data_IF_791375404804
#
_entry.id   IF_791375404804
#
_cell.length_a   1.000
_cell.length_b   1.000
_cell.length_c   1.000
_cell.angle_alpha   90.00
_cell.angle_beta   90.00
_cell.angle_gamma   90.00
#
_symmetry.space_group_name_H-M   'P 1'
#
loop_
_entity.id
_entity.type
_entity.pdbx_description
1 polymer ?
#
# COMPACT_ATOMS: atom_id res chain seq x y z
N UNK A 1 -6.64 -40.75 -27.39
CA UNK A 1 -7.91 -39.55 -26.63
C UNK A 1 -6.71 -39.11 -25.50
N UNK A 2 -6.33 -37.86 -25.74
CA UNK A 2 -5.55 -36.97 -24.78
C UNK A 2 -6.57 -35.85 -24.54
N UNK A 3 -6.70 -35.88 -23.36
CA UNK A 3 -7.54 -34.83 -22.39
C UNK A 3 -6.85 -33.26 -22.69
N UNK A 4 -7.59 -32.23 -23.06
CA UNK A 4 -7.10 -31.08 -22.76
C UNK A 4 -6.37 -30.55 -21.36
N UNK A 5 -5.02 -30.06 -21.88
CA UNK A 5 -4.43 -29.61 -20.34
C UNK A 5 -5.38 -28.17 -20.18
N UNK A 6 -5.32 -27.65 -18.83
CA UNK A 6 -6.07 -26.67 -18.56
C UNK A 6 -5.09 -25.14 -18.79
N UNK A 7 -5.82 -24.60 -19.64
CA UNK A 7 -5.56 -23.37 -20.31
C UNK A 7 -4.92 -22.46 -18.97
N UNK A 8 -3.69 -22.26 -18.66
CA UNK A 8 -3.74 -20.69 -17.47
C UNK A 8 -4.44 -19.54 -18.33
N UNK A 9 -5.60 -19.65 -17.93
CA UNK A 9 -5.99 -18.11 -18.64
C UNK A 9 -5.09 -16.70 -18.42
N UNK A 10 -4.23 -16.69 -19.10
CA UNK A 10 -3.63 -15.41 -18.69
C UNK A 10 -4.56 -14.36 -18.97
N UNK A 11 -5.13 -13.40 -17.56
CA UNK A 11 -5.68 -12.72 -17.16
C UNK A 11 -5.30 -11.21 -17.90
N UNK A 12 -6.07 -10.81 -18.80
CA UNK A 12 -5.94 -9.58 -19.43
C UNK A 12 -4.90 -8.36 -18.86
N UNK A 13 -3.88 -8.02 -19.33
CA UNK A 13 -3.11 -7.18 -19.07
C UNK A 13 -3.60 -5.92 -18.57
N UNK A 14 -4.65 -5.47 -18.64
CA UNK A 14 -5.35 -4.59 -18.16
C UNK A 14 -5.69 -4.48 -16.54
N UNK A 15 -6.14 -5.89 -15.89
CA UNK A 15 -6.25 -6.34 -14.74
C UNK A 15 -5.58 -5.83 -14.03
N UNK A 16 -3.76 -6.49 -14.75
CA UNK A 16 -2.74 -6.19 -13.61
C UNK A 16 -2.50 -4.54 -13.68
N UNK A 17 -2.33 -4.23 -14.47
CA UNK A 17 -2.65 -2.08 -14.71
C UNK A 17 -3.69 -1.77 -13.98
N UNK A 18 -5.21 -2.45 -13.85
CA UNK A 18 -5.92 -1.51 -12.78
C UNK A 18 -5.35 -1.95 -11.14
N UNK A 19 -5.21 -3.15 -11.18
CA UNK A 19 -4.83 -3.67 -9.74
C UNK A 19 -3.20 -2.82 -9.17
N UNK A 20 -2.53 -2.72 -10.02
CA UNK A 20 -1.34 -1.62 -10.02
C UNK A 20 -1.67 -0.29 -9.58
N UNK A 21 -2.29 0.15 -10.64
CA UNK A 21 -2.74 1.51 -9.96
C UNK A 21 -3.57 1.97 -9.22
N UNK A 22 -4.54 0.85 -8.74
CA UNK A 22 -4.74 1.06 -7.14
C UNK A 22 -4.47 0.66 -5.53
N UNK A 23 -3.20 -0.19 -6.23
CA UNK A 23 -2.65 -0.25 -5.19
C UNK A 23 -1.34 1.09 -5.10
N UNK A 24 -0.94 1.32 -6.09
CA UNK A 24 -0.35 3.03 -6.60
C UNK A 24 -1.12 3.66 -5.82
N UNK A 25 -2.74 3.93 -6.40
CA UNK A 25 -3.85 5.07 -5.32
C UNK A 25 -3.35 5.15 -3.64
N UNK A 26 -3.09 3.74 -3.35
CA UNK A 26 -3.43 2.97 -1.96
C UNK A 26 -1.95 3.04 -1.04
N UNK A 27 -1.16 3.56 -1.76
CA UNK A 27 0.08 3.61 -1.12
C UNK A 27 0.89 4.79 -1.71
N UNK A 28 0.25 5.60 -2.95
CA UNK A 28 0.93 6.82 -3.33
C UNK A 28 0.30 8.12 -2.96
N UNK A 29 -1.10 8.12 -2.41
CA UNK A 29 -1.99 9.72 -2.03
C UNK A 29 -1.78 9.84 -0.41
N UNK A 30 -1.69 8.84 0.71
CA UNK A 30 -1.65 8.95 1.62
C UNK A 30 -0.10 9.06 1.99
N UNK A 31 0.75 8.49 1.42
CA UNK A 31 2.18 8.91 1.80
C UNK A 31 2.93 9.89 1.12
N UNK A 32 2.65 10.28 -0.15
CA UNK A 32 2.95 11.66 -0.82
C UNK A 32 2.89 12.45 -0.49
N UNK A 33 1.26 12.62 0.68
CA UNK A 33 0.30 14.32 1.20
C UNK A 33 1.51 13.90 2.71
N UNK A 34 1.91 12.53 3.44
CA UNK A 34 2.84 12.77 4.88
C UNK A 34 4.28 13.23 4.06
N UNK A 35 4.58 12.82 3.19
CA UNK A 35 6.06 13.64 2.83
C UNK A 35 5.85 15.05 1.68
N UNK A 36 6.28 16.14 2.43
CA UNK A 36 6.72 17.31 2.25
C UNK A 36 7.16 16.80 0.54
N UNK A 37 6.89 17.03 -0.80
CA UNK A 37 6.82 16.55 -2.04
C UNK A 37 8.60 17.03 -2.46
N UNK A 38 8.96 18.12 -1.70
CA UNK A 38 10.21 18.45 -1.75
C UNK A 38 11.61 17.64 -1.72
N UNK A 39 11.40 17.51 -0.02
CA UNK A 39 11.86 16.26 0.50
C UNK A 39 12.09 14.80 -0.56
N UNK A 40 10.83 14.46 -0.71
CA UNK A 40 10.89 13.04 -1.13
C UNK A 40 12.00 13.66 -2.86
N UNK A 41 11.83 14.74 -3.82
CA UNK A 41 12.19 14.79 -5.14
C UNK A 41 13.97 14.95 -4.68
N UNK A 42 14.70 16.20 -3.43
CA UNK A 42 15.76 15.83 -3.38
C UNK A 42 16.28 14.34 -2.61
N UNK A 43 15.34 13.32 -1.97
CA UNK A 43 16.19 12.29 -1.63
C UNK A 43 16.04 11.37 -3.11
N UNK A 44 15.39 11.65 -3.87
CA UNK A 44 15.17 10.71 -5.09
C UNK A 44 16.79 10.65 -6.02
N UNK A 45 16.82 12.44 -5.99
CA UNK A 45 18.10 12.82 -6.81
C UNK A 45 19.57 12.45 -6.54
N UNK A 46 19.03 11.96 -4.92
CA UNK A 46 20.28 11.73 -4.10
C UNK A 46 20.43 10.15 -4.09
N UNK A 47 19.26 9.29 -4.37
CA UNK A 47 19.22 7.74 -4.48
C UNK A 47 19.98 7.52 -6.16
N UNK A 48 19.23 8.67 -7.37
CA UNK A 48 19.57 8.10 -8.78
C UNK A 48 21.58 8.86 -8.80
N UNK A 49 21.90 9.77 -8.19
CA UNK A 49 23.29 9.64 -8.04
C UNK A 49 23.97 8.73 -7.55
N UNK A 50 23.62 8.13 -6.36
CA UNK A 50 24.30 6.92 -5.30
C UNK A 50 24.62 5.84 -6.11
N UNK A 51 23.35 5.04 -7.07
CA UNK A 51 22.99 4.35 -7.58
C UNK A 51 23.46 4.06 -9.42
N UNK A 52 23.45 5.43 -9.88
CA UNK A 52 23.78 5.53 -11.28
C UNK A 52 22.60 5.58 -11.93
N UNK A 53 22.22 6.01 -13.23
CA UNK A 53 21.08 6.08 -13.81
C UNK A 53 20.56 4.63 -14.24
N UNK A 54 21.35 4.21 -14.98
CA UNK A 54 20.95 2.61 -15.27
C UNK A 54 20.94 1.69 -14.42
N UNK A 55 21.10 1.61 -12.56
CA UNK A 55 20.73 0.70 -12.13
C UNK A 55 19.15 1.25 -11.53
N UNK A 56 18.62 2.37 -11.69
CA UNK A 56 17.38 2.86 -10.79
C UNK A 56 16.19 2.65 -12.23
N UNK A 57 16.87 2.71 -13.29
CA UNK A 57 16.16 2.93 -14.66
C UNK A 57 15.49 1.19 -14.72
N UNK A 58 16.62 0.25 -13.96
CA UNK A 58 16.41 -0.83 -14.24
C UNK A 58 15.83 -1.80 -12.63
N UNK A 59 15.76 -0.77 -11.77
CA UNK A 59 15.16 -0.92 -10.60
C UNK A 59 13.49 -1.27 -10.70
N UNK A 60 13.11 -2.70 -10.43
CA UNK A 60 11.61 -2.58 -9.79
C UNK A 60 11.00 -1.86 -8.77
N UNK A 61 9.89 -2.12 -9.28
CA UNK A 61 8.82 -1.28 -8.46
C UNK A 61 8.72 -1.72 -6.93
N UNK A 62 8.73 -3.11 -6.77
CA UNK A 62 8.93 -4.03 -5.60
C UNK A 62 10.06 -3.04 -4.86
N UNK A 63 11.55 -3.27 -5.45
CA UNK A 63 12.35 -2.39 -5.13
C UNK A 63 12.76 -1.09 -4.66
N UNK A 64 12.10 -0.39 -5.31
CA UNK A 64 11.57 1.24 -5.02
C UNK A 64 10.49 1.33 -3.61
N UNK A 65 9.48 0.41 -4.04
CA UNK A 65 9.04 0.22 -2.42
C UNK A 65 9.76 -0.09 -1.34
N UNK A 66 10.20 -0.91 -1.56
CA UNK A 66 11.28 -1.49 -0.04
C UNK A 66 12.19 -0.60 0.48
N UNK A 67 13.05 0.39 -0.52
CA UNK A 67 13.40 1.36 -0.64
C UNK A 67 12.55 3.02 0.31
N UNK A 68 11.71 2.89 -0.63
CA UNK A 68 10.91 4.31 0.03
C UNK A 68 10.68 3.80 1.41
N UNK A 69 10.31 2.75 1.69
CA UNK A 69 9.64 2.20 3.49
C UNK A 69 10.59 2.18 4.12
N UNK A 70 12.05 1.78 3.75
CA UNK A 70 13.15 2.08 4.57
C UNK A 70 13.26 3.28 4.65
N UNK A 71 13.53 4.43 3.90
CA UNK A 71 13.92 5.65 4.32
C UNK A 71 12.84 6.15 4.89
N UNK A 72 11.39 6.09 4.95
CA UNK A 72 10.40 6.91 5.31
C UNK A 72 9.50 6.60 5.91
N UNK A 73 9.62 4.81 6.14
CA UNK A 73 8.72 4.42 6.96
C UNK A 73 9.96 3.89 8.05
N UNK A 74 10.00 5.18 9.19
CA UNK A 74 10.62 4.78 10.06
C UNK A 74 9.69 3.53 11.10
N UNK A 75 10.80 2.22 11.55
CA UNK A 75 9.53 1.28 12.60
C UNK A 75 9.22 1.48 13.03
N UNK A 76 8.90 3.02 14.16
CA UNK A 76 8.36 3.42 14.94
C UNK A 76 6.81 3.85 14.34
N UNK A 77 7.19 4.67 13.35
CA UNK A 77 5.86 5.09 12.37
C UNK A 77 4.97 4.21 12.03
N UNK A 78 5.26 2.67 11.33
CA UNK A 78 4.97 1.60 11.01
C UNK A 78 4.24 1.21 12.45
N UNK A 79 4.97 0.61 13.48
CA UNK A 79 3.85 0.93 14.51
C UNK A 79 2.64 1.27 15.23
N UNK A 80 3.10 2.49 14.96
CA UNK A 80 1.57 3.42 15.25
C UNK A 80 0.67 3.19 14.41
N UNK A 81 0.69 3.49 13.13
CA UNK A 81 -0.82 3.03 12.46
C UNK A 81 -0.62 1.87 12.43
N UNK A 82 -0.19 0.83 12.82
CA UNK A 82 -0.57 -0.69 12.93
C UNK A 82 -1.37 -0.96 14.23
N UNK A 83 -1.12 -0.30 14.91
CA UNK A 83 -1.50 0.08 17.14
C UNK A 83 -2.93 0.90 16.36
N UNK A 84 -3.01 1.61 15.74
CA UNK A 84 -3.93 2.42 15.13
C UNK A 84 -5.21 1.68 14.19
N UNK A 85 -4.72 1.02 13.36
CA UNK A 85 -5.53 -0.11 13.11
C UNK A 85 -6.09 -0.80 13.87
N UNK A 86 -5.45 -1.68 14.48
CA UNK A 86 -5.69 -2.68 16.14
C UNK A 86 -6.50 -2.21 16.63
N UNK A 87 -6.81 -0.73 16.82
CA UNK A 87 -7.54 -0.05 18.02
C UNK A 87 -9.03 0.94 17.20
N UNK A 88 -8.88 1.28 15.33
CA UNK A 88 -9.54 2.10 14.82
C UNK A 88 -10.88 1.74 15.26
N UNK A 89 -11.82 2.61 15.39
CA UNK A 89 -13.23 2.35 15.82
C UNK A 89 -13.70 3.63 15.44
N UNK A 90 -15.37 3.59 15.17
CA UNK A 90 -15.88 4.39 14.59
C UNK A 90 -16.10 5.21 15.86
N UNK A 91 -16.38 6.99 15.69
CA UNK A 91 -16.73 7.75 17.15
C UNK A 91 -17.78 8.22 16.13
N UNK A 92 -18.60 8.27 16.84
CA UNK A 92 -20.32 8.94 16.88
C UNK A 92 -20.58 8.84 15.48
N UNK A 93 -21.30 9.41 14.84
CA UNK A 93 -21.80 9.10 13.63
C UNK A 93 -21.24 9.43 12.19
N UNK A 94 -19.71 9.24 12.49
CA UNK A 94 -18.51 9.75 11.80
C UNK A 94 -18.13 8.39 11.05
N UNK A 95 -19.24 8.16 9.68
CA UNK A 95 -19.07 6.96 8.74
C UNK A 95 -18.09 7.06 8.06
N UNK A 96 -17.96 8.45 7.65
CA UNK A 96 -17.05 8.72 6.01
C UNK A 96 -15.85 8.73 6.58
N UNK A 97 -15.09 8.93 8.06
CA UNK A 97 -14.30 9.29 8.21
C UNK A 97 -13.52 8.08 8.47
N UNK A 98 -14.63 7.35 9.08
CA UNK A 98 -14.39 5.70 9.92
C UNK A 98 -13.52 5.11 8.71
N UNK A 99 -14.33 5.21 7.24
CA UNK A 99 -14.29 4.26 6.38
C UNK A 99 -12.67 4.79 5.68
N UNK A 100 -12.90 5.92 5.13
CA UNK A 100 -11.31 6.36 4.59
C UNK A 100 -10.52 6.48 5.46
N UNK A 101 -10.30 6.50 6.43
CA UNK A 101 -9.29 6.22 7.64
C UNK A 101 -8.68 5.01 7.43
N UNK A 102 -9.79 3.73 7.68
CA UNK A 102 -9.54 2.39 7.71
C UNK A 102 -9.13 1.80 5.90
N UNK A 103 -9.45 2.57 5.35
CA UNK A 103 -9.22 2.04 3.60
C UNK A 103 -7.83 2.82 3.25
N UNK A 104 -7.40 3.99 4.17
CA UNK A 104 -5.79 4.15 4.39
C UNK A 104 -4.73 3.02 5.18
N UNK A 105 -5.03 3.04 6.59
CA UNK A 105 -4.96 2.36 6.83
C UNK A 105 -4.37 0.59 6.44
N UNK A 106 -5.80 -0.10 6.03
CA UNK A 106 -5.60 -1.45 5.35
C UNK A 106 -4.87 -1.06 4.27
N UNK A 107 -4.84 -0.54 3.17
CA UNK A 107 -3.84 -0.58 2.43
C UNK A 107 -2.74 -0.50 2.39
N UNK A 108 -1.97 0.70 3.40
CA UNK A 108 -0.42 0.30 3.78
C UNK A 108 -0.13 -0.99 4.49
N UNK A 109 -0.78 -1.30 5.52
CA UNK A 109 -0.25 -1.84 6.52
C UNK A 109 -1.19 -3.64 6.10
N UNK A 110 -1.02 -4.27 4.46
CA UNK A 110 -1.58 -5.47 3.82
C UNK A 110 -1.15 -6.44 4.63
N UNK A 111 -0.07 -6.40 5.15
CA UNK A 111 0.33 -7.54 6.33
C UNK A 111 -0.71 -7.99 7.36
N UNK A 112 -0.99 -6.61 8.09
CA UNK A 112 -2.04 -6.62 9.06
C UNK A 112 -3.71 -7.47 8.83
N UNK A 113 -4.28 -7.60 7.84
CA UNK A 113 -5.33 -7.27 6.80
C UNK A 113 -4.64 -8.73 5.63
N UNK A 114 -4.50 -9.62 5.84
CA UNK A 114 -3.28 -10.21 3.90
C UNK A 114 -4.68 -11.08 3.28
N UNK A 115 -6.02 -10.65 3.57
CA UNK A 115 -6.90 -11.12 2.97
C UNK A 115 -8.23 -10.47 3.40
N UNK A 116 -8.95 -10.33 2.06
CA UNK A 116 -10.38 -9.33 2.16
C UNK A 116 -11.16 -9.89 2.91
N UNK A 117 -11.27 -11.33 3.32
CA UNK A 117 -12.39 -11.45 4.87
C UNK A 117 -11.60 -11.26 6.08
N UNK A 118 -10.10 -11.21 6.26
CA UNK A 118 -9.67 -10.56 7.45
C UNK A 118 -9.89 -8.82 7.18
N UNK A 119 -9.47 -8.54 6.50
CA UNK A 119 -10.21 -6.96 5.72
C UNK A 119 -11.61 -6.37 6.24
N UNK A 120 -12.36 -7.34 5.92
CA UNK A 120 -13.67 -7.01 6.65
C UNK A 120 -14.04 -7.47 7.34
N UNK A 121 -13.55 -8.54 7.94
CA UNK A 121 -13.78 -8.77 9.44
C UNK A 121 -13.29 -7.85 10.24
N UNK A 122 -12.30 -6.94 10.29
CA UNK A 122 -11.59 -5.66 10.86
C UNK A 122 -12.67 -5.04 10.62
N UNK A 123 -12.79 -4.25 9.45
CA UNK A 123 -13.67 -3.39 9.58
C UNK A 123 -15.31 -3.65 10.19
N UNK A 124 -15.85 -4.56 10.39
CA UNK A 124 -16.74 -4.82 11.59
C UNK A 124 -16.56 -4.74 12.72
N UNK A 125 -15.56 -5.07 13.18
CA UNK A 125 -15.12 -5.03 14.65
C UNK A 125 -15.08 -3.36 15.14
N UNK A 126 -14.57 -2.60 13.95
CA UNK A 126 -14.41 -0.87 14.84
C UNK A 126 -15.85 -0.45 14.61
N UNK A 127 -16.77 -0.90 13.80
CA UNK A 127 -18.02 -0.34 13.69
C UNK A 127 -19.17 -1.13 15.10
N UNK A 128 -18.70 -0.89 15.95
CA UNK A 128 -19.00 -2.27 17.44
C UNK A 128 -20.01 -0.35 18.07
N UNK A 129 -21.29 -0.51 18.31
CA UNK A 129 -21.54 0.51 18.81
C UNK A 129 -21.25 0.98 20.33
#
# INVERSE_FOLDING_TARGET
MQEPVPGYAREPPAAHIRSATEQLRCYSVPYAALLHLNKALTWWNTQVQARGREAVEAMTWEELKAILIKEYCPKNEMQKLEEELWNHQMIGAEHQAYTNRFHELSCLLQHMVPSEAKKIDRYIWGLTP
#
